data_IF_383798895056
#
_entry.id   IF_383798895056
#
_cell.length_a   1.000
_cell.length_b   1.000
_cell.length_c   1.000
_cell.angle_alpha   90.00
_cell.angle_beta   90.00
_cell.angle_gamma   90.00
#
_symmetry.space_group_name_H-M   'P 1'
#
loop_
_entity.id
_entity.type
_entity.pdbx_description
1 polymer ?
#
# COMPACT_ATOMS: atom_id res chain seq x y z
N UNK A 1 28.90 0.18 11.19
CA UNK A 1 30.52 -0.71 11.70
C UNK A 1 31.07 -1.33 10.21
N UNK A 2 32.19 -1.18 9.86
CA UNK A 2 32.39 -2.15 9.25
C UNK A 2 33.20 -3.23 10.07
N UNK A 3 33.19 -4.26 9.20
CA UNK A 3 33.39 -5.89 9.55
C UNK A 3 34.52 -6.26 8.55
N UNK A 4 35.52 -7.54 9.02
CA UNK A 4 36.48 -8.26 8.58
C UNK A 4 35.43 -9.03 7.11
N UNK A 5 34.35 -9.81 7.56
CA UNK A 5 34.05 -10.74 6.88
C UNK A 5 32.38 -10.24 7.43
N UNK A 6 31.23 -10.97 6.34
CA UNK A 6 30.17 -10.68 6.76
C UNK A 6 29.36 -11.85 6.03
N UNK A 7 28.38 -12.52 6.63
CA UNK A 7 27.78 -14.09 6.37
C UNK A 7 26.25 -13.65 6.48
N UNK A 8 25.66 -14.30 5.11
CA UNK A 8 24.39 -14.04 5.02
C UNK A 8 23.41 -15.39 5.06
N UNK A 9 23.26 -15.53 5.95
CA UNK A 9 22.05 -16.47 5.97
C UNK A 9 21.01 -17.09 5.26
N UNK A 10 20.16 -15.73 4.75
CA UNK A 10 19.14 -15.92 4.41
C UNK A 10 19.67 -14.57 2.90
N UNK A 11 18.42 -14.88 1.61
CA UNK A 11 18.56 -13.90 0.49
C UNK A 11 17.16 -13.76 0.40
N UNK A 12 16.21 -13.90 1.48
CA UNK A 12 14.94 -12.64 1.61
C UNK A 12 14.83 -11.73 2.79
N UNK A 13 14.14 -11.11 2.47
CA UNK A 13 13.95 -10.06 3.54
C UNK A 13 11.81 -9.79 3.64
N UNK A 14 11.76 -9.52 5.07
CA UNK A 14 10.48 -8.57 5.01
C UNK A 14 9.99 -7.93 5.02
N UNK A 15 9.26 -7.31 3.54
CA UNK A 15 9.05 -5.67 3.93
C UNK A 15 7.43 -5.03 4.09
N UNK A 16 7.01 -5.81 5.13
CA UNK A 16 5.94 -5.37 6.13
C UNK A 16 4.37 -6.70 5.25
N UNK A 17 4.92 -6.90 3.99
CA UNK A 17 3.94 -7.70 3.20
C UNK A 17 4.17 -9.11 2.55
N UNK A 18 5.04 -9.37 2.78
CA UNK A 18 5.73 -10.47 2.19
C UNK A 18 7.12 -10.76 2.55
N UNK A 19 7.54 -12.22 2.87
CA UNK A 19 9.22 -12.15 2.62
C UNK A 19 9.22 -12.02 1.07
N UNK A 20 10.65 -11.37 0.50
CA UNK A 20 10.37 -10.51 -1.02
C UNK A 20 12.20 -11.13 -1.01
N UNK A 21 12.29 -11.49 -2.21
CA UNK A 21 14.10 -11.87 -2.51
C UNK A 21 15.06 -10.17 -2.12
N UNK A 22 15.90 -10.19 -1.49
CA UNK A 22 17.07 -9.23 -1.01
C UNK A 22 17.18 -8.14 -3.05
N UNK A 23 16.94 -7.24 -2.92
CA UNK A 23 17.25 -6.39 -4.12
C UNK A 23 18.91 -6.46 -4.22
N UNK A 24 19.63 -6.48 -5.44
CA UNK A 24 20.82 -6.17 -5.10
C UNK A 24 21.51 -4.66 -4.74
N UNK A 25 20.70 -3.78 -4.82
CA UNK A 25 20.95 -3.02 -3.97
C UNK A 25 21.39 -3.17 -2.36
N UNK A 26 20.24 -4.02 -1.66
CA UNK A 26 20.49 -4.25 -0.66
C UNK A 26 21.62 -5.60 -0.66
N UNK A 27 21.40 -6.46 -1.38
CA UNK A 27 22.70 -6.70 -0.69
C UNK A 27 24.27 -6.63 -1.52
N UNK A 28 24.18 -5.15 -1.81
CA UNK A 28 25.39 -4.75 -2.11
C UNK A 28 26.07 -3.67 -0.79
N UNK A 29 24.81 -3.11 -0.65
CA UNK A 29 25.00 -2.68 0.84
C UNK A 29 25.39 -3.39 2.50
N UNK A 30 24.75 -4.73 2.36
CA UNK A 30 24.72 -5.30 3.61
C UNK A 30 26.86 -6.11 3.13
N UNK A 31 26.96 -6.89 1.93
CA UNK A 31 28.24 -6.90 1.22
C UNK A 31 29.34 -6.13 1.78
N UNK A 32 28.87 -4.78 1.36
CA UNK A 32 30.01 -3.90 1.13
C UNK A 32 30.31 -3.23 2.74
N UNK A 33 29.71 -3.89 3.72
CA UNK A 33 30.20 -3.75 5.49
C UNK A 33 31.40 -4.74 5.61
N UNK A 34 32.39 -5.63 4.89
CA UNK A 34 32.71 -6.36 4.87
C UNK A 34 34.36 -5.70 4.47
N UNK A 35 35.44 -6.10 4.97
CA UNK A 35 36.80 -5.15 4.77
C UNK A 35 36.78 -3.98 5.56
N UNK A 36 37.67 -3.66 6.21
CA UNK A 36 37.89 -2.68 7.73
C UNK A 36 38.87 -1.68 6.91
N UNK A 37 38.54 -0.58 6.54
CA UNK A 37 39.29 0.61 5.96
C UNK A 37 40.80 0.69 6.36
N UNK A 38 42.05 0.25 5.53
CA UNK A 38 43.22 0.48 6.36
C UNK A 38 43.69 -0.60 7.20
N UNK A 39 43.17 -2.01 7.53
CA UNK A 39 43.57 -2.56 8.20
C UNK A 39 42.94 -3.92 6.97
N UNK A 40 42.38 -4.26 6.65
CA UNK A 40 41.92 -5.42 5.75
C UNK A 40 42.29 -5.29 4.40
N UNK A 41 42.97 -6.12 3.43
CA UNK A 41 43.25 -6.03 2.32
C UNK A 41 42.30 -6.44 1.39
N UNK A 42 41.75 -7.17 1.60
CA UNK A 42 40.45 -7.88 1.21
C UNK A 42 38.95 -8.22 2.25
N UNK A 43 37.97 -7.94 1.43
CA UNK A 43 36.88 -8.41 2.58
C UNK A 43 36.13 -9.37 1.86
N UNK A 44 35.27 -10.15 2.92
CA UNK A 44 35.10 -11.72 2.78
C UNK A 44 33.54 -11.59 2.61
N UNK A 45 32.61 -12.06 2.33
CA UNK A 45 31.26 -12.18 1.75
C UNK A 45 31.12 -13.62 1.50
N UNK A 46 29.90 -13.94 2.99
CA UNK A 46 29.78 -15.56 2.70
C UNK A 46 28.16 -15.53 2.49
N UNK A 47 27.64 -16.14 1.80
CA UNK A 47 26.46 -16.83 1.71
C UNK A 47 26.22 -18.12 1.95
N UNK A 48 25.24 -18.28 3.27
CA UNK A 48 24.78 -20.03 3.38
C UNK A 48 24.01 -20.27 1.91
N UNK A 49 24.72 -21.28 1.76
CA UNK A 49 23.81 -21.85 0.37
C UNK A 49 22.93 -22.84 1.18
N UNK A 50 21.22 -23.22 0.93
CA UNK A 50 20.29 -23.61 0.95
C UNK A 50 19.65 -24.47 -0.07
N UNK A 51 19.67 -25.56 -0.29
CA UNK A 51 19.08 -26.05 -1.26
C UNK A 51 17.78 -25.70 -1.95
N UNK A 52 17.11 -24.50 -1.75
CA UNK A 52 16.20 -23.41 -2.29
C UNK A 52 16.70 -22.22 -3.48
N UNK A 53 17.89 -21.80 -2.89
CA UNK A 53 19.02 -20.97 -4.10
C UNK A 53 19.46 -21.64 -5.42
N UNK A 54 19.07 -21.21 -6.21
CA UNK A 54 19.58 -21.28 -7.49
C UNK A 54 20.91 -20.39 -7.51
N UNK A 55 22.03 -21.01 -7.53
CA UNK A 55 23.44 -20.24 -7.49
C UNK A 55 23.69 -18.74 -9.04
N UNK A 56 22.58 -19.11 -9.85
CA UNK A 56 22.75 -18.04 -10.83
C UNK A 56 21.59 -16.74 -10.70
N UNK A 57 20.68 -17.37 -9.76
CA UNK A 57 20.19 -16.10 -8.98
C UNK A 57 21.12 -15.04 -7.86
N UNK A 58 22.39 -15.85 -7.23
CA UNK A 58 23.39 -15.15 -6.51
C UNK A 58 23.87 -14.34 -7.47
N UNK A 59 24.65 -14.68 -8.78
CA UNK A 59 25.54 -14.12 -9.66
C UNK A 59 24.64 -12.89 -9.96
N UNK A 60 23.17 -13.03 -10.43
CA UNK A 60 22.93 -11.98 -10.48
C UNK A 60 22.69 -10.90 -9.61
N UNK A 61 22.87 -10.95 -8.20
CA UNK A 61 22.77 -10.39 -7.54
C UNK A 61 23.38 -9.49 -7.25
N UNK A 62 25.15 -10.26 -6.94
CA UNK A 62 26.29 -9.76 -7.21
C UNK A 62 27.21 -9.05 -8.14
N UNK A 63 26.35 -9.15 -9.31
CA UNK A 63 26.70 -8.93 -10.87
C UNK A 63 26.03 -7.18 -11.33
N UNK A 64 25.05 -6.69 -10.65
CA UNK A 64 24.50 -5.70 -11.01
C UNK A 64 25.33 -4.52 -10.33
N UNK A 65 24.86 -3.85 -10.96
CA UNK A 65 25.79 -2.12 -10.39
C UNK A 65 24.91 -1.20 -9.93
N UNK A 66 23.85 -1.14 -10.55
CA UNK A 66 22.87 -0.12 -10.41
C UNK A 66 21.70 -0.75 -10.06
N UNK A 67 21.08 0.02 -9.12
CA UNK A 67 20.12 0.12 -8.61
C UNK A 67 18.97 1.32 -8.69
N UNK A 68 17.31 0.78 -9.52
CA UNK A 68 16.87 1.98 -9.66
C UNK A 68 16.25 2.07 -7.86
N UNK A 69 16.16 3.44 -7.60
CA UNK A 69 15.83 4.15 -6.57
C UNK A 69 14.12 4.42 -6.92
N UNK A 70 13.38 3.79 -6.24
CA UNK A 70 11.68 3.71 -5.85
C UNK A 70 11.24 4.68 -5.37
N UNK A 71 10.15 5.57 -5.61
CA UNK A 71 9.30 6.37 -4.66
C UNK A 71 8.55 5.95 -3.77
N UNK A 72 8.31 5.75 -2.41
CA UNK A 72 7.49 5.43 -1.71
C UNK A 72 6.49 6.40 -1.42
N UNK A 73 6.37 7.56 -2.20
CA UNK A 73 5.66 8.28 -1.84
C UNK A 73 4.49 8.45 -2.01
N UNK A 74 2.96 9.17 -0.97
CA UNK A 74 2.06 8.84 -1.38
C UNK A 74 1.27 10.02 -0.59
N UNK A 75 0.33 10.60 -1.33
CA UNK A 75 -0.58 11.77 -0.27
C UNK A 75 -1.12 11.02 0.72
N UNK A 76 -0.67 11.91 2.07
CA UNK A 76 -1.46 11.85 3.12
C UNK A 76 -2.11 12.57 3.64
N UNK A 77 -3.08 12.39 4.59
CA UNK A 77 -4.20 13.60 5.18
C UNK A 77 -3.15 14.71 5.92
N UNK A 78 -2.52 14.40 6.75
CA UNK A 78 -1.94 15.82 6.98
C UNK A 78 -1.27 16.17 6.36
N UNK A 79 -0.55 15.73 5.03
CA UNK A 79 0.03 16.52 4.12
C UNK A 79 -1.18 17.00 2.96
N UNK A 80 -2.05 16.71 2.69
CA UNK A 80 -2.96 17.16 1.91
C UNK A 80 -3.77 18.61 2.40
N UNK A 81 -4.10 18.42 3.90
CA UNK A 81 -4.63 19.32 4.47
C UNK A 81 -3.67 20.69 4.38
N UNK A 82 -2.19 20.34 4.90
CA UNK A 82 -1.38 21.23 4.77
C UNK A 82 -1.07 21.87 3.28
N UNK A 83 -1.01 21.05 2.71
CA UNK A 83 -0.99 21.17 0.84
C UNK A 83 -1.91 22.39 0.40
N UNK A 84 -3.40 21.52 0.90
CA UNK A 84 -4.43 22.69 0.25
C UNK A 84 -4.55 23.97 1.22
N UNK A 85 -3.89 24.00 2.20
CA UNK A 85 -4.29 25.43 3.04
C UNK A 85 -3.13 26.29 2.67
N UNK A 86 -2.09 25.81 2.33
CA UNK A 86 -0.68 26.62 1.80
C UNK A 86 -0.79 26.98 0.50
N UNK A 87 -1.48 26.02 -1.04
CA UNK A 87 -1.45 26.23 -2.05
C UNK A 87 -2.34 26.17 -2.88
N UNK A 88 -3.55 25.82 -2.22
CA UNK A 88 -4.91 25.53 -2.88
C UNK A 88 -5.19 24.45 -3.70
N UNK A 89 -5.99 23.66 -4.04
CA UNK A 89 -6.04 22.11 -4.80
C UNK A 89 -5.71 22.12 -5.46
N UNK A 90 -5.33 23.18 -6.69
CA UNK A 90 -5.16 23.42 -8.00
C UNK A 90 -3.10 23.40 -7.97
N UNK A 91 -3.07 23.89 -7.52
CA UNK A 91 -1.37 24.09 -7.23
C UNK A 91 -0.55 23.16 -6.55
N UNK A 92 -1.73 22.53 -5.47
CA UNK A 92 -1.09 20.97 -4.68
C UNK A 92 -0.87 20.03 -5.98
N UNK A 93 -1.92 19.90 -6.91
CA UNK A 93 -1.97 18.96 -7.74
C UNK A 93 -0.78 18.63 -9.28
N UNK A 94 -0.62 20.35 -8.88
CA UNK A 94 0.56 20.68 -10.16
C UNK A 94 1.87 20.51 -9.52
N UNK A 95 2.23 20.56 -8.66
CA UNK A 95 3.20 20.28 -7.19
C UNK A 95 3.46 18.44 -7.40
N UNK A 96 2.09 17.84 -6.98
CA UNK A 96 2.26 16.86 -6.93
C UNK A 96 2.44 15.77 -8.29
N UNK A 97 2.08 16.46 -9.44
CA UNK A 97 2.79 15.79 -10.59
C UNK A 97 4.06 16.21 -11.30
N UNK A 98 5.16 17.35 -10.14
CA UNK A 98 6.13 16.97 -10.57
C UNK A 98 7.02 16.29 -9.46
N UNK A 99 6.27 15.29 -8.45
CA UNK A 99 7.15 14.65 -7.57
C UNK A 99 8.20 13.42 -8.47
N UNK A 100 8.67 13.06 -7.45
CA UNK A 100 9.71 11.74 -8.25
C UNK A 100 9.18 10.37 -7.98
N UNK A 101 7.89 10.25 -7.29
CA UNK A 101 6.70 9.16 -7.97
C UNK A 101 6.48 9.69 -9.11
N UNK A 102 5.67 10.50 -9.72
CA UNK A 102 4.85 10.90 -11.06
C UNK A 102 6.14 11.16 -11.62
N UNK A 103 7.37 11.57 -11.73
CA UNK A 103 8.34 11.24 -12.88
C UNK A 103 8.65 9.83 -13.08
N UNK A 104 8.76 8.91 -12.23
CA UNK A 104 8.93 7.71 -12.36
C UNK A 104 7.84 6.70 -12.99
N UNK A 105 6.94 7.43 -12.85
CA UNK A 105 5.51 6.80 -13.16
C UNK A 105 5.63 7.50 -14.99
N UNK A 106 6.42 8.63 -15.37
CA UNK A 106 6.16 9.27 -16.61
C UNK A 106 7.23 8.14 -17.57
N UNK A 107 8.30 7.99 -16.92
CA UNK A 107 9.20 7.42 -17.86
C UNK A 107 9.19 6.09 -17.83
N UNK A 108 8.04 5.25 -17.20
CA UNK A 108 8.21 3.64 -17.62
C UNK A 108 6.85 4.08 -18.33
N UNK A 109 5.91 5.43 -18.80
CA UNK A 109 5.01 5.41 -19.46
C UNK A 109 5.44 5.64 -20.76
N UNK A 110 6.64 6.32 -21.18
CA UNK A 110 7.14 6.67 -22.10
C UNK A 110 7.44 5.00 -22.70
N UNK A 111 8.34 3.88 -22.44
CA UNK A 111 8.55 2.89 -22.32
C UNK A 111 7.40 1.96 -22.93
N UNK A 112 6.55 2.14 -22.23
CA UNK A 112 5.26 1.36 -22.39
C UNK A 112 4.30 1.87 -24.03
N UNK A 113 4.69 3.54 -24.14
CA UNK A 113 4.14 4.04 -25.15
C UNK A 113 4.95 3.90 -26.83
N UNK A 114 6.13 3.48 -26.03
CA UNK A 114 7.01 3.18 -27.37
C UNK A 114 6.76 1.96 -27.77
N UNK A 115 6.54 0.71 -26.55
CA UNK A 115 6.01 -0.58 -27.29
C UNK A 115 4.31 -0.39 -27.51
N UNK A 116 3.57 0.55 -27.06
CA UNK A 116 2.69 0.68 -28.05
C UNK A 116 2.89 0.81 -29.34
N UNK A 117 3.02 1.96 -29.97
CA UNK A 117 3.61 2.41 -31.35
C UNK A 117 3.84 0.97 -31.84
N UNK A 118 4.83 0.13 -31.28
CA UNK A 118 5.41 -0.94 -32.35
C UNK A 118 4.60 -2.00 -32.08
N UNK A 119 3.79 -2.25 -31.49
CA UNK A 119 2.19 -3.48 -31.71
C UNK A 119 0.98 -2.78 -32.84
N UNK A 120 0.80 -1.50 -32.21
CA UNK A 120 0.26 -0.66 -33.16
C UNK A 120 0.55 -0.64 -34.77
N UNK A 121 1.66 -0.88 -35.18
CA UNK A 121 2.60 -1.01 -36.25
C UNK A 121 2.37 -2.47 -36.30
N UNK A 122 2.56 -3.22 -35.70
CA UNK A 122 2.56 -4.57 -36.55
C UNK A 122 1.21 -5.01 -36.14
N UNK A 123 0.19 -4.61 -35.46
CA UNK A 123 -1.45 -4.98 -35.62
C UNK A 123 -1.35 -4.26 -37.53
N UNK A 124 -1.16 -3.12 -37.58
CA UNK A 124 -1.52 -2.94 -38.78
C UNK A 124 -0.87 -3.69 -39.85
N UNK A 125 0.34 -4.02 -39.70
CA UNK A 125 0.83 -5.43 -40.42
C UNK A 125 -0.34 -6.85 -40.92
N UNK A 126 -0.92 -6.91 -39.72
CA UNK A 126 -1.40 -7.81 -40.08
C UNK A 126 -3.00 -8.11 -40.69
N UNK A 127 -3.37 -6.98 -40.20
CA UNK A 127 -4.65 -6.35 -41.16
C UNK A 127 -4.29 -6.66 -43.04
N UNK A 128 -3.89 -7.03 -43.52
CA UNK A 128 -3.70 -7.24 -44.51
C UNK A 128 -3.89 -8.43 -45.03
N UNK A 129 -2.95 -9.22 -44.60
CA UNK A 129 -2.99 -10.85 -44.46
C UNK A 129 -4.43 -11.95 -43.61
N UNK A 130 -5.15 -11.03 -42.96
CA UNK A 130 -6.33 -11.21 -42.51
C UNK A 130 -7.56 -10.47 -43.54
N UNK A 131 -7.23 -9.46 -44.81
CA UNK A 131 -8.44 -8.83 -45.20
C UNK A 131 -9.09 -10.48 -45.76
N UNK A 132 -10.08 -10.99 -46.20
CA UNK A 132 -11.04 -11.71 -47.15
C UNK A 132 -11.50 -11.13 -48.55
N UNK A 133 -11.47 -11.64 -49.80
CA UNK A 133 -12.27 -10.87 -50.73
C UNK A 133 -13.58 -10.72 -50.60
N UNK A 134 -13.77 -11.91 -49.99
CA UNK A 134 -15.63 -11.81 -49.47
C UNK A 134 -16.02 -10.69 -48.02
N UNK A 135 -15.16 -10.15 -47.73
CA UNK A 135 -15.47 -9.27 -46.60
C UNK A 135 -15.05 -9.15 -45.49
N UNK A 136 -15.32 -8.01 -44.79
CA UNK A 136 -14.33 -7.99 -43.31
C UNK A 136 -14.35 -8.99 -42.56
N UNK A 137 -12.79 -10.00 -42.57
CA UNK A 137 -12.47 -11.29 -41.73
C UNK A 137 -12.76 -10.66 -40.48
N UNK A 138 -12.10 -9.28 -39.94
CA UNK A 138 -12.22 -9.14 -38.55
C UNK A 138 -13.15 -9.60 -37.71
N UNK A 139 -14.34 -9.40 -38.17
CA UNK A 139 -15.83 -9.20 -37.62
C UNK A 139 -16.43 -10.79 -37.39
N UNK A 140 -16.04 -11.51 -38.91
CA UNK A 140 -16.38 -12.76 -38.74
C UNK A 140 -15.11 -13.23 -37.50
N UNK A 141 -14.49 -13.25 -37.72
CA UNK A 141 -13.21 -13.69 -36.56
C UNK A 141 -13.95 -13.43 -35.19
N UNK A 142 -14.23 -12.13 -34.92
CA UNK A 142 -14.97 -11.52 -33.40
C UNK A 142 -16.24 -12.94 -32.97
N UNK A 143 -16.87 -12.79 -33.81
CA UNK A 143 -18.12 -13.63 -33.73
C UNK A 143 -17.39 -14.91 -33.69
N UNK A 144 -16.56 -15.36 -34.29
CA UNK A 144 -16.15 -17.10 -34.10
C UNK A 144 -15.28 -17.28 -32.85
N UNK A 145 -14.68 -16.21 -32.09
CA UNK A 145 -14.07 -15.98 -30.84
C UNK A 145 -14.98 -15.90 -29.34
N UNK A 146 -15.82 -15.19 -29.90
CA UNK A 146 -17.15 -14.67 -28.82
C UNK A 146 -18.05 -16.14 -28.92
N UNK A 147 -18.23 -17.02 -29.59
CA UNK A 147 -18.93 -18.29 -30.29
C UNK A 147 -18.15 -18.80 -28.73
N UNK A 148 -16.47 -19.29 -29.23
CA UNK A 148 -15.49 -20.05 -28.65
C UNK A 148 -15.34 -20.04 -26.83
N UNK A 149 -15.93 -19.00 -26.74
CA UNK A 149 -15.18 -18.11 -25.29
C UNK A 149 -16.46 -18.72 -24.27
N UNK A 150 -17.84 -18.40 -25.53
CA UNK A 150 -19.00 -18.61 -24.69
C UNK A 150 -19.65 -20.10 -24.33
N UNK A 151 -18.84 -21.02 -25.50
CA UNK A 151 -18.86 -22.63 -25.52
C UNK A 151 -17.99 -23.19 -24.51
N UNK A 152 -16.32 -22.13 -24.20
CA UNK A 152 -15.74 -22.79 -23.25
C UNK A 152 -15.96 -22.38 -21.56
N UNK A 153 -17.04 -21.93 -21.48
CA UNK A 153 -17.28 -21.29 -20.15
C UNK A 153 -18.09 -21.97 -18.94
N UNK A 154 -17.39 -23.03 -18.68
CA UNK A 154 -18.23 -23.88 -17.61
C UNK A 154 -19.75 -23.12 -17.15
N UNK A 155 -20.75 -24.08 -17.30
CA UNK A 155 -22.34 -23.72 -16.98
C UNK A 155 -21.79 -24.43 -15.34
N UNK A 156 -22.45 -23.13 -14.26
CA UNK A 156 -22.22 -23.77 -12.74
C UNK A 156 -23.50 -24.42 -12.43
N UNK A 157 -23.28 -25.36 -11.74
CA UNK A 157 -24.16 -26.22 -10.99
C UNK A 157 -25.25 -25.16 -10.55
N UNK A 158 -24.96 -24.06 -9.86
CA UNK A 158 -25.99 -23.46 -9.27
C UNK A 158 -26.52 -22.29 -10.67
N UNK A 159 -26.52 -22.42 -11.61
CA UNK A 159 -27.10 -21.38 -12.74
C UNK A 159 -28.50 -21.67 -12.82
N UNK A 160 -29.17 -20.20 -12.90
CA UNK A 160 -31.04 -20.95 -12.76
C UNK A 160 -31.21 -20.85 -14.14
N UNK A 161 -32.22 -21.17 -14.32
CA UNK A 161 -33.14 -21.85 -15.84
C UNK A 161 -33.33 -20.51 -16.95
N UNK A 162 -33.51 -19.78 -15.93
CA UNK A 162 -33.17 -18.16 -16.92
C UNK A 162 -31.88 -18.31 -17.28
N UNK A 163 -30.97 -18.28 -16.55
CA UNK A 163 -29.38 -17.97 -17.08
C UNK A 163 -29.12 -18.62 -18.21
N UNK A 164 -29.42 -20.10 -17.97
CA UNK A 164 -29.61 -21.39 -18.70
C UNK A 164 -29.52 -20.86 -20.93
N UNK A 165 -31.11 -20.95 -20.42
CA UNK A 165 -32.18 -20.01 -21.92
C UNK A 165 -31.37 -18.86 -22.14
N UNK A 166 -30.97 -17.84 -21.12
CA UNK A 166 -30.69 -16.51 -21.83
C UNK A 166 -28.71 -17.27 -22.72
N UNK A 167 -28.58 -17.54 -21.91
CA UNK A 167 -27.19 -17.97 -22.93
C UNK A 167 -27.10 -18.90 -24.22
N UNK A 168 -28.00 -20.15 -24.00
CA UNK A 168 -28.54 -21.37 -25.14
C UNK A 168 -29.00 -20.12 -26.27
N UNK A 169 -29.61 -19.34 -26.19
CA UNK A 169 -30.13 -17.74 -27.12
C UNK A 169 -29.24 -17.63 -27.63
N UNK A 170 -28.19 -16.84 -26.62
CA UNK A 170 -27.01 -16.02 -27.38
C UNK A 170 -26.02 -17.09 -27.90
N UNK A 171 -25.76 -18.10 -27.59
CA UNK A 171 -24.56 -19.14 -28.44
C UNK A 171 -25.70 -19.67 -30.17
N UNK A 172 -27.01 -19.52 -29.59
CA UNK A 172 -27.48 -19.47 -30.94
C UNK A 172 -27.48 -18.39 -32.11
N UNK A 173 -27.55 -17.06 -31.28
CA UNK A 173 -27.16 -16.08 -32.34
C UNK A 173 -25.81 -16.38 -32.87
N UNK A 174 -25.17 -16.02 -32.04
CA UNK A 174 -23.82 -16.21 -32.44
C UNK A 174 -23.38 -17.34 -33.60
N UNK A 175 -23.96 -18.36 -33.75
CA UNK A 175 -24.02 -19.44 -34.36
C UNK A 175 -24.68 -19.12 -35.93
N UNK A 176 -26.34 -18.31 -35.55
CA UNK A 176 -26.34 -17.31 -36.67
C UNK A 176 -25.68 -16.96 -37.64
N UNK A 177 -25.20 -15.71 -37.06
CA UNK A 177 -24.69 -14.68 -37.25
C UNK A 177 -22.83 -14.98 -37.38
N UNK A 178 -22.40 -15.93 -37.36
CA UNK A 178 -21.01 -16.31 -37.86
C UNK A 178 -21.50 -17.18 -39.10
N UNK A 179 -22.86 -17.84 -39.50
CA UNK A 179 -23.04 -18.29 -40.87
C UNK A 179 -23.74 -17.77 -41.60
N UNK A 180 -23.96 -16.40 -41.33
CA UNK A 180 -24.63 -15.75 -42.49
C UNK A 180 -23.30 -14.46 -42.86
N UNK A 181 -22.42 -14.51 -42.22
CA UNK A 181 -21.22 -13.82 -42.42
C UNK A 181 -20.68 -14.97 -43.63
N UNK A 182 -20.39 -13.25 -44.87
CA UNK A 182 -19.83 -13.70 -46.34
C UNK A 182 -18.71 -14.74 -45.87
N UNK A 183 -17.68 -14.14 -45.13
CA UNK A 183 -16.31 -14.92 -44.80
C UNK A 183 -16.54 -16.07 -44.42
N UNK A 184 -18.18 -16.83 -44.06
CA UNK A 184 -17.94 -18.22 -43.48
C UNK A 184 -17.67 -19.18 -44.33
N UNK A 185 -17.96 -19.11 -45.73
CA UNK A 185 -17.92 -19.67 -46.93
C UNK A 185 -16.17 -19.47 -47.26
N UNK A 186 -15.47 -18.72 -47.24
CA UNK A 186 -14.05 -18.37 -47.69
C UNK A 186 -13.27 -19.47 -48.05
N UNK A 187 -12.38 -20.08 -48.38
CA UNK A 187 -11.84 -21.39 -48.48
C UNK A 187 -10.49 -21.17 -47.99
N UNK A 188 -9.60 -20.05 -48.01
CA UNK A 188 -8.64 -19.40 -47.53
C UNK A 188 -8.98 -19.46 -45.98
N UNK A 189 -10.53 -19.57 -45.09
CA UNK A 189 -10.67 -18.67 -44.20
C UNK A 189 -9.81 -19.63 -42.58
N UNK A 190 -9.31 -20.17 -42.84
CA UNK A 190 -8.26 -20.90 -41.75
C UNK A 190 -6.88 -19.82 -41.63
N UNK A 191 -6.61 -19.61 -42.67
CA UNK A 191 -5.72 -18.72 -42.64
C UNK A 191 -5.38 -17.41 -42.63
N UNK A 192 -6.97 -16.54 -42.99
CA UNK A 192 -7.12 -15.10 -42.41
C UNK A 192 -7.84 -15.93 -40.94
N UNK A 193 -8.04 -17.21 -40.56
CA UNK A 193 -8.14 -17.21 -39.17
C UNK A 193 -6.87 -17.02 -38.27
N UNK A 194 -5.93 -17.75 -38.54
CA UNK A 194 -4.47 -17.68 -38.20
C UNK A 194 -4.22 -16.40 -37.78
N UNK A 195 -3.87 -15.41 -39.06
CA UNK A 195 -3.59 -14.17 -38.68
C UNK A 195 -5.03 -13.18 -37.95
N UNK A 196 -5.70 -13.20 -38.12
CA UNK A 196 -6.86 -12.46 -37.03
C UNK A 196 -6.62 -13.19 -35.59
N UNK A 197 -6.04 -14.57 -35.06
CA UNK A 197 -5.82 -15.07 -33.99
C UNK A 197 -4.81 -14.51 -33.60
N UNK A 198 -4.12 -14.04 -34.18
CA UNK A 198 -2.49 -13.08 -33.91
C UNK A 198 -2.58 -11.56 -33.53
N UNK A 199 -3.74 -11.38 -34.20
CA UNK A 199 -4.20 -9.96 -34.15
C UNK A 199 -4.36 -9.74 -33.04
N UNK A 200 -5.49 -10.30 -32.85
CA UNK A 200 -6.16 -10.20 -31.31
C UNK A 200 -5.56 -10.26 -30.08
N UNK A 201 -4.70 -11.26 -30.67
CA UNK A 201 -4.27 -11.77 -29.09
C UNK A 201 -3.00 -10.04 -28.82
N UNK A 202 -2.36 -9.76 -29.65
CA UNK A 202 -1.62 -8.39 -29.84
C UNK A 202 -2.03 -7.77 -29.12
N UNK A 203 -3.55 -7.15 -30.44
CA UNK A 203 -4.27 -6.36 -29.49
C UNK A 203 -4.84 -6.53 -27.96
N UNK A 204 -4.99 -6.99 -27.42
CA UNK A 204 -5.35 -7.31 -26.32
C UNK A 204 -3.98 -7.27 -25.66
N UNK A 205 -2.49 -7.20 -25.70
CA UNK A 205 -1.74 -6.92 -24.95
C UNK A 205 -1.70 -6.04 -25.37
N UNK A 206 -1.84 -4.65 -26.26
CA UNK A 206 -1.96 -3.51 -26.64
C UNK A 206 -2.90 -2.80 -25.89
N UNK A 207 -4.11 -2.85 -25.78
CA UNK A 207 -5.10 -2.54 -25.17
C UNK A 207 -4.46 -2.58 -23.74
N UNK A 208 -4.16 -3.77 -23.12
CA UNK A 208 -3.27 -4.31 -21.83
C UNK A 208 -2.32 -2.57 -21.23
N UNK A 209 -1.38 -2.60 -22.15
CA UNK A 209 -0.48 -1.91 -21.96
C UNK A 209 -0.91 -0.04 -21.90
N UNK A 210 -1.85 0.42 -23.15
CA UNK A 210 -2.74 1.42 -22.90
C UNK A 210 -2.94 1.73 -21.25
N UNK A 211 -3.94 0.69 -20.77
CA UNK A 211 -4.42 0.91 -19.43
C UNK A 211 -3.40 1.07 -19.27
N UNK A 212 -2.29 0.60 -18.63
CA UNK A 212 -1.02 0.74 -17.69
C UNK A 212 -0.94 1.63 -18.26
N UNK A 213 -0.61 2.49 -19.19
CA UNK A 213 -0.33 4.21 -19.51
C UNK A 213 -1.15 4.78 -18.75
N UNK A 214 -2.29 4.73 -19.22
CA UNK A 214 -3.76 5.48 -18.02
C UNK A 214 -3.82 5.77 -16.89
N UNK A 215 -3.46 4.56 -16.16
CA UNK A 215 -3.66 4.35 -14.68
C UNK A 215 -1.85 4.65 -14.12
N UNK A 216 -1.29 4.82 -14.69
CA UNK A 216 0.21 5.19 -13.91
C UNK A 216 0.08 6.93 -14.39
N UNK A 217 -0.17 7.39 -15.27
CA UNK A 217 -0.21 9.19 -15.91
C UNK A 217 -1.39 9.70 -14.76
N UNK A 218 -0.23 10.95 -13.95
CA UNK A 218 -1.42 11.47 -12.84
C UNK A 218 -1.82 10.61 -11.73
N UNK A 219 -1.19 9.25 -11.19
CA UNK A 219 -1.92 8.17 -10.40
C UNK A 219 -1.63 8.83 -9.04
N UNK A 220 -0.56 9.88 -8.70
CA UNK A 220 -0.36 10.46 -7.57
C UNK A 220 -1.31 11.65 -7.13
N UNK A 221 -1.63 12.58 -8.53
CA UNK A 221 -2.47 13.57 -8.12
C UNK A 221 -4.44 13.02 -8.01
N UNK A 222 -4.37 11.85 -8.80
CA UNK A 222 -5.76 11.07 -8.21
C UNK A 222 -6.00 10.63 -6.66
N UNK A 223 -4.89 10.16 -6.55
CA UNK A 223 -4.63 9.62 -4.80
C UNK A 223 -5.34 11.22 -3.86
N UNK A 224 -4.34 12.27 -4.45
CA UNK A 224 -4.57 13.18 -3.63
C UNK A 224 -6.03 13.97 -4.02
N UNK A 225 -6.80 13.69 -4.86
CA UNK A 225 -7.76 13.72 -4.98
C UNK A 225 -9.32 13.32 -4.02
N UNK A 226 -8.91 11.79 -4.40
CA UNK A 226 -9.59 11.08 -2.92
C UNK A 226 -9.20 11.45 -1.79
N UNK A 227 -8.05 11.54 -1.61
CA UNK A 227 -7.95 12.01 0.09
C UNK A 227 -8.52 12.91 0.45
N UNK A 228 -8.68 14.55 -0.23
CA UNK A 228 -9.57 15.94 -0.51
C UNK A 228 -10.71 15.50 -0.65
N UNK A 229 -11.19 14.70 -1.01
CA UNK A 229 -12.79 14.02 -1.05
C UNK A 229 -12.79 13.41 0.48
N UNK A 230 -12.19 12.62 1.11
CA UNK A 230 -12.54 12.12 2.67
C UNK A 230 -12.48 12.98 3.56
N UNK A 231 -11.60 13.81 3.11
CA UNK A 231 -11.11 15.16 4.04
C UNK A 231 -12.39 15.98 4.15
N UNK A 232 -12.80 16.39 2.37
CA UNK A 232 -14.53 17.14 2.61
C UNK A 232 -15.82 16.36 3.03
N UNK A 233 -16.04 14.90 3.25
CA UNK A 233 -16.90 14.09 3.84
C UNK A 233 -16.52 14.23 5.06
N UNK A 234 -15.77 13.87 5.64
CA UNK A 234 -15.55 14.15 7.15
C UNK A 234 -15.61 15.79 7.65
N UNK A 235 -15.43 16.84 6.81
CA UNK A 235 -15.82 18.18 7.38
C UNK A 235 -14.10 18.40 7.59
N UNK A 236 -13.01 17.87 7.64
CA UNK A 236 -11.69 18.42 7.53
C UNK A 236 -11.33 19.65 6.69
N UNK A 237 -11.58 19.20 5.60
CA UNK A 237 -11.92 20.62 4.38
C UNK A 237 -12.88 20.88 4.18
N UNK A 238 -13.39 22.54 3.50
CA UNK A 238 -14.79 22.55 2.84
C UNK A 238 -14.28 23.74 1.80
N UNK A 239 -15.38 23.44 0.55
CA UNK A 239 -15.34 24.50 -0.03
C UNK A 239 -15.94 26.11 0.43
N UNK A 240 -15.14 26.65 -0.21
CA UNK A 240 -15.72 28.21 -0.07
C UNK A 240 -16.41 28.38 -1.44
N UNK A 241 -17.23 29.88 -1.30
CA UNK A 241 -18.20 30.34 -2.15
C UNK A 241 -17.82 30.33 -3.59
N UNK A 242 -16.61 30.67 -3.83
CA UNK A 242 -16.09 30.60 -5.14
C UNK A 242 -15.42 29.11 -5.51
N UNK A 243 -15.79 27.89 -5.02
CA UNK A 243 -15.34 26.62 -5.14
C UNK A 243 -14.05 26.31 -4.93
N UNK A 244 -13.38 27.21 -4.28
CA UNK A 244 -11.85 26.69 -3.99
C UNK A 244 -11.96 26.15 -2.28
N UNK A 245 -10.71 25.11 -2.04
CA UNK A 245 -10.62 24.38 -1.07
C UNK A 245 -10.35 25.33 -0.08
N UNK A 246 -10.96 25.11 1.31
CA UNK A 246 -10.27 25.83 2.61
C UNK A 246 -10.10 24.62 3.77
N UNK A 247 -9.28 24.96 4.81
CA UNK A 247 -9.02 23.80 6.01
C UNK A 247 -10.15 24.26 6.85
N UNK A 248 -10.95 23.68 7.48
CA UNK A 248 -11.51 23.89 8.38
C UNK A 248 -10.86 23.66 10.15
N UNK A 249 -11.65 24.26 10.97
CA UNK A 249 -10.93 23.72 12.69
C UNK A 249 -10.51 22.91 12.80
N UNK A 250 -10.80 21.87 12.22
CA UNK A 250 -10.73 20.63 12.67
C UNK A 250 -9.94 20.20 11.57
N UNK A 251 -9.72 20.81 10.27
CA UNK A 251 -7.96 20.69 9.80
C UNK A 251 -6.88 21.23 10.32
N UNK A 252 -7.35 22.03 11.06
CA UNK A 252 -6.03 22.31 11.63
C UNK A 252 -5.59 21.23 12.73
N UNK A 253 -6.09 20.78 13.66
CA UNK A 253 -6.22 19.84 14.67
C UNK A 253 -5.35 18.45 13.55
N UNK A 254 -5.73 17.74 12.78
CA UNK A 254 -5.49 17.20 11.54
C UNK A 254 -3.95 17.50 10.81
N UNK A 255 -3.78 18.91 10.54
CA UNK A 255 -2.58 19.54 10.19
C UNK A 255 -1.10 19.52 11.00
N UNK A 256 -1.42 18.85 12.75
CA UNK A 256 -0.52 19.16 13.27
C UNK A 256 -0.19 17.24 14.03
N UNK A 257 -1.02 16.35 13.08
CA UNK A 257 -0.45 15.20 13.52
C UNK A 257 -0.19 14.77 12.82
N UNK A 258 1.60 13.54 13.10
CA UNK A 258 1.78 12.86 12.38
C UNK A 258 2.37 11.28 12.15
N UNK A 259 1.58 11.04 11.58
CA UNK A 259 1.67 9.19 11.41
C UNK A 259 0.98 8.62 10.32
N UNK A 260 1.12 7.30 10.38
CA UNK A 260 -0.27 6.63 9.04
C UNK A 260 -1.65 6.54 9.41
N UNK A 261 -1.71 6.45 10.78
CA UNK A 261 -3.15 6.60 11.31
C UNK A 261 -3.54 8.71 11.80
N UNK A 262 -2.59 9.26 11.55
CA UNK A 262 -3.27 10.28 11.50
C UNK A 262 -4.87 10.98 11.37
N UNK A 263 -5.55 10.41 10.33
CA UNK A 263 -7.02 10.68 10.23
C UNK A 263 -7.99 10.37 11.74
N UNK A 264 -7.47 8.85 12.54
CA UNK A 264 -8.25 7.86 13.34
C UNK A 264 -7.37 8.94 14.17
N UNK A 265 -6.18 9.16 14.75
CA UNK A 265 -6.31 10.25 15.90
C UNK A 265 -7.25 10.93 16.11
N UNK A 266 -7.39 12.31 14.58
CA UNK A 266 -7.97 13.30 14.79
C UNK A 266 -9.84 13.18 15.24
N UNK A 267 -10.15 12.26 14.59
CA UNK A 267 -11.27 11.73 14.41
C UNK A 267 -11.76 11.11 15.70
N UNK A 268 -10.69 10.43 16.49
CA UNK A 268 -10.60 9.96 18.25
C UNK A 268 -11.31 11.23 19.29
N UNK A 269 -10.03 12.43 18.54
CA UNK A 269 -10.14 13.37 19.52
C UNK A 269 -10.97 14.19 19.57
N UNK A 270 -11.92 14.57 18.38
CA UNK A 270 -12.95 15.56 17.92
C UNK A 270 -14.09 14.51 18.36
N UNK A 271 -14.49 12.92 18.46
CA UNK A 271 -15.66 12.45 19.03
C UNK A 271 -15.44 12.15 20.52
N UNK A 272 -14.27 12.70 21.31
CA UNK A 272 -13.91 12.91 22.67
C UNK A 272 -13.73 11.09 23.09
N UNK A 273 -13.39 10.01 22.34
CA UNK A 273 -13.13 8.55 22.69
C UNK A 273 -12.64 8.45 23.60
N UNK A 274 -11.67 9.30 23.82
CA UNK A 274 -10.40 9.17 24.66
C UNK A 274 -10.40 9.96 26.42
N UNK A 275 -11.56 10.46 26.36
CA UNK A 275 -11.62 11.26 27.51
C UNK A 275 -11.55 10.89 28.96
N UNK A 276 -12.17 9.63 29.27
CA UNK A 276 -12.66 8.70 30.26
C UNK A 276 -11.20 8.39 30.09
N UNK A 277 -9.84 8.44 29.97
CA UNK A 277 -9.32 7.63 30.02
C UNK A 277 -7.89 8.50 31.25
N UNK A 278 -7.26 7.09 32.04
CA UNK A 278 -6.73 7.34 32.81
C UNK A 278 -5.29 7.57 32.10
N UNK A 279 -3.63 8.77 32.44
CA UNK A 279 -2.94 8.37 31.90
C UNK A 279 -2.09 7.25 31.58
N UNK A 280 -2.23 6.10 32.32
CA UNK A 280 -1.42 4.95 31.92
C UNK A 280 -2.66 3.96 30.70
N UNK A 281 -3.75 4.05 30.58
CA UNK A 281 -4.78 3.79 29.97
C UNK A 281 -4.69 4.54 28.23
N UNK A 282 -4.23 5.58 28.67
CA UNK A 282 -3.96 6.62 27.49
C UNK A 282 -2.60 6.42 27.10
N UNK A 283 -1.94 5.68 27.38
CA UNK A 283 -0.63 5.85 27.40
C UNK A 283 -0.44 3.90 26.34
N UNK A 284 -1.17 3.41 27.16
CA UNK A 284 -1.56 1.95 26.33
C UNK A 284 -2.73 2.03 24.95
N UNK A 285 -3.41 3.19 24.88
CA UNK A 285 -4.39 2.97 23.26
C UNK A 285 -3.66 3.68 22.79
N UNK A 286 -2.51 4.83 22.39
CA UNK A 286 -1.83 5.03 22.31
C UNK A 286 -0.38 4.50 21.30
N UNK A 287 0.17 3.77 22.21
CA UNK A 287 0.67 2.61 22.26
C UNK A 287 -0.15 1.65 21.00
N UNK A 288 -1.50 0.96 21.04
CA UNK A 288 -2.09 0.15 20.00
C UNK A 288 -2.30 1.18 18.56
N UNK A 289 -2.28 2.21 19.01
CA UNK A 289 -2.41 3.01 17.27
C UNK A 289 -1.38 3.12 17.05
N UNK A 290 0.18 2.55 17.53
CA UNK A 290 1.95 3.15 16.78
C UNK A 290 1.91 1.90 16.94
N UNK A 291 1.79 1.03 17.45
CA UNK A 291 1.83 -0.41 17.19
C UNK A 291 1.70 -1.26 15.95
N UNK A 292 2.91 -1.98 15.34
CA UNK A 292 2.74 -2.72 14.66
C UNK A 292 3.31 -4.40 14.51
N UNK A 293 2.58 -5.14 14.83
CA UNK A 293 2.81 -6.19 14.98
C UNK A 293 3.52 -7.42 14.72
N UNK A 294 4.30 -8.15 14.52
CA UNK A 294 5.00 -9.03 13.54
C UNK A 294 3.68 -10.17 13.53
N UNK A 295 3.47 -10.73 11.78
CA UNK A 295 2.77 -11.61 11.37
C UNK A 295 2.62 -12.70 12.32
N UNK A 296 3.73 -13.67 12.80
CA UNK A 296 3.77 -14.56 13.65
C UNK A 296 3.49 -14.39 14.69
N UNK A 297 3.29 -12.84 15.45
CA UNK A 297 2.62 -12.70 16.55
C UNK A 297 0.79 -13.24 16.51
N UNK A 298 0.60 -14.03 16.92
CA UNK A 298 -0.78 -14.50 17.17
C UNK A 298 -1.85 -13.91 17.80
N UNK A 299 -3.29 -13.87 17.50
CA UNK A 299 -4.41 -13.07 17.88
C UNK A 299 -3.96 -13.04 19.98
N UNK A 300 -3.50 -11.73 20.39
CA UNK A 300 -3.30 -11.70 21.67
C UNK A 300 -4.43 -11.39 22.32
N UNK A 301 -4.31 -12.74 23.50
CA UNK A 301 -6.03 -13.34 24.36
C UNK A 301 -6.63 -11.81 24.74
N UNK A 302 -7.57 -11.67 24.67
CA UNK A 302 -8.29 -10.31 25.62
C UNK A 302 -8.22 -10.23 26.84
N UNK A 303 -8.09 -11.30 27.37
CA UNK A 303 -8.05 -11.46 28.86
C UNK A 303 -6.20 -11.11 29.26
N UNK A 304 -6.01 -9.89 28.34
CA UNK A 304 -4.73 -9.31 28.95
C UNK A 304 -4.32 -8.02 28.61
N UNK A 305 -6.07 -7.47 28.32
CA UNK A 305 -6.29 -5.95 28.02
C UNK A 305 -6.23 -5.37 29.64
N UNK A 306 -5.76 -3.58 29.53
CA UNK A 306 -5.79 -2.86 30.73
C UNK A 306 -7.36 -2.70 30.53
N UNK A 307 -7.78 -3.34 31.89
CA UNK A 307 -9.37 -3.30 32.38
C UNK A 307 -9.96 -1.65 32.39
N UNK A 308 -10.77 -1.77 32.83
CA UNK A 308 -11.92 -0.03 33.06
C UNK A 308 -12.28 0.86 31.78
N UNK A 309 -11.91 1.90 31.28
CA UNK A 309 -12.46 2.88 30.26
C UNK A 309 -11.53 2.56 29.18
N UNK A 310 -10.63 1.96 29.65
CA UNK A 310 -9.49 1.44 28.16
C UNK A 310 -10.24 0.14 27.17
N UNK A 311 -10.90 -0.76 27.65
CA UNK A 311 -11.52 -1.59 26.60
C UNK A 311 -12.50 -0.65 25.94
N UNK A 312 -13.81 0.37 26.42
CA UNK A 312 -14.81 0.93 25.96
C UNK A 312 -13.57 2.31 24.71
N UNK A 313 -12.42 2.91 25.05
CA UNK A 313 -12.02 3.32 24.14
C UNK A 313 -11.27 2.47 23.22
N UNK A 314 -10.94 1.60 23.55
CA UNK A 314 -10.22 0.30 22.64
C UNK A 314 -10.89 0.26 21.36
N UNK A 315 -12.49 -0.54 22.06
CA UNK A 315 -13.43 -0.87 21.18
C UNK A 315 -14.08 0.19 20.38
N UNK A 316 -14.07 1.66 20.60
CA UNK A 316 -14.84 2.31 20.36
C UNK A 316 -13.60 3.01 19.10
N UNK A 317 -12.31 2.99 19.49
CA UNK A 317 -11.70 3.57 18.64
C UNK A 317 -11.21 2.29 17.10
N UNK A 318 -11.50 1.18 17.70
CA UNK A 318 -11.57 0.17 16.41
C UNK A 318 -12.93 0.41 15.62
N UNK A 319 -14.31 0.29 16.34
CA UNK A 319 -15.17 0.91 15.48
C UNK A 319 -15.28 2.20 14.16
N UNK A 320 -14.40 3.04 14.82
CA UNK A 320 -14.06 4.46 14.11
C UNK A 320 -13.32 3.98 13.06
N UNK A 321 -12.00 2.98 13.08
CA UNK A 321 -11.05 2.07 12.10
C UNK A 321 -12.20 2.09 11.25
N UNK A 322 -12.97 1.12 11.40
CA UNK A 322 -13.81 0.17 11.06
C UNK A 322 -14.82 1.37 9.66
N UNK A 323 -15.17 2.13 10.34
CA UNK A 323 -16.23 3.45 9.66
C UNK A 323 -15.29 3.99 9.07
N UNK A 324 -14.02 4.19 8.98
CA UNK A 324 -12.62 5.01 8.21
C UNK A 324 -12.47 4.36 7.08
N UNK A 325 -12.05 2.97 7.23
CA UNK A 325 -11.74 1.86 6.32
C UNK A 325 -12.81 1.88 5.13
N UNK A 326 -13.89 1.83 5.52
CA UNK A 326 -15.23 1.67 4.94
C UNK A 326 -15.35 3.01 3.68
N UNK A 327 -15.50 4.46 4.53
CA UNK A 327 -15.10 5.14 3.77
C UNK A 327 -13.43 4.92 2.38
N UNK A 328 -13.00 5.11 2.78
CA UNK A 328 -11.63 4.52 2.28
C UNK A 328 -11.46 3.92 1.35
N UNK A 329 -12.60 3.04 0.90
CA UNK A 329 -12.55 1.36 0.43
C UNK A 329 -13.48 2.19 -1.12
N UNK A 330 -14.41 3.20 -0.47
CA UNK A 330 -15.56 3.71 -1.56
C UNK A 330 -14.63 4.31 -2.44
N UNK A 331 -13.58 5.73 -2.01
CA UNK A 331 -13.23 6.16 -2.34
C UNK A 331 -11.94 5.31 -3.14
N UNK A 332 -12.07 4.24 -3.12
CA UNK A 332 -10.45 2.99 -3.94
C UNK A 332 -9.09 4.03 -3.23
N UNK A 333 -9.20 4.30 -1.23
CA UNK A 333 -7.70 4.53 -0.72
C UNK A 333 -6.94 3.04 -0.43
N UNK A 334 -5.93 2.59 0.15
CA UNK A 334 -5.55 1.46 0.00
C UNK A 334 -5.74 1.26 1.59
N UNK A 335 -6.43 1.97 2.47
CA UNK A 335 -7.04 1.42 3.74
C UNK A 335 -5.18 1.92 4.68
N UNK A 336 -6.01 1.61 6.29
CA UNK A 336 -4.95 1.69 7.24
C UNK A 336 -4.61 0.51 7.40
N UNK A 337 -3.99 0.11 8.51
CA UNK A 337 -3.84 -1.34 9.38
C UNK A 337 -4.50 -1.19 10.54
N UNK A 338 -5.73 -2.33 11.26
CA UNK A 338 -5.96 -2.31 12.38
C UNK A 338 -5.36 -2.20 13.43
N UNK A 339 -5.92 -1.35 14.63
CA UNK A 339 -5.48 -1.13 15.65
C UNK A 339 -5.14 -2.63 16.36
N UNK A 340 -3.76 -3.00 17.37
CA UNK A 340 -3.15 -4.02 17.65
C UNK A 340 -2.87 -3.47 19.26
N UNK A 341 -3.32 -4.41 20.20
CA UNK A 341 -3.31 -4.69 21.45
C UNK A 341 -2.39 -5.12 22.10
N UNK A 342 -1.45 -5.86 21.41
CA UNK A 342 -0.34 -6.61 22.15
C UNK A 342 0.55 -5.72 22.85
N UNK A 343 0.95 -4.57 22.81
CA UNK A 343 1.74 -3.83 24.13
C UNK A 343 1.09 -3.26 25.11
N UNK A 344 -0.02 -3.26 24.31
CA UNK A 344 -0.84 -1.76 25.37
C UNK A 344 -0.95 -2.50 27.25
N UNK A 345 -0.47 -3.60 27.14
CA UNK A 345 -1.11 -4.08 28.81
C UNK A 345 0.30 -3.77 29.18
N UNK A 346 1.93 -4.01 28.49
CA UNK A 346 3.26 -3.84 28.96
C UNK A 346 3.10 -2.25 29.09
N UNK A 347 2.46 -1.38 28.20
CA UNK A 347 2.40 0.12 28.23
C UNK A 347 2.27 0.77 29.44
N UNK A 348 0.64 0.01 29.40
CA UNK A 348 0.12 0.24 30.74
C UNK A 348 0.86 0.21 32.27
N UNK A 349 1.53 -0.74 32.05
CA UNK A 349 2.24 -1.53 33.46
C UNK A 349 3.37 -0.47 33.61
N UNK A 350 3.96 -0.12 32.42
CA UNK A 350 5.24 0.38 32.01
C UNK A 350 5.06 2.05 32.88
N UNK A 351 3.59 2.20 32.31
CA UNK A 351 3.06 3.51 32.89
C UNK A 351 3.08 4.00 34.19
N UNK A 352 2.38 2.42 34.93
CA UNK A 352 2.49 2.45 35.98
C UNK A 352 3.69 2.41 37.46
N UNK A 353 4.67 2.57 36.58
CA UNK A 353 6.21 2.16 37.28
C UNK A 353 6.50 0.91 37.55
N UNK A 354 5.90 0.01 36.80
CA UNK A 354 6.53 -1.48 36.92
C UNK A 354 7.95 -1.82 36.24
N UNK A 355 8.65 -2.85 36.12
CA UNK A 355 10.40 -3.00 36.51
C UNK A 355 10.05 -3.01 34.78
N UNK A 356 11.24 -2.73 34.17
CA UNK A 356 11.68 -3.00 32.62
C UNK A 356 11.47 -4.29 32.49
N UNK A 357 11.82 -5.58 33.16
CA UNK A 357 12.76 -6.91 33.26
C UNK A 357 10.92 -7.29 33.02
N UNK A 358 10.42 -7.16 33.76
CA UNK A 358 8.75 -7.25 34.30
C UNK A 358 7.44 -6.78 33.09
N UNK A 359 7.91 -5.78 32.21
CA UNK A 359 7.29 -5.41 31.22
C UNK A 359 8.12 -6.38 30.33
N UNK A 360 8.73 -6.82 29.65
CA UNK A 360 9.62 -7.55 28.98
C UNK A 360 9.28 -8.49 28.63
N UNK A 361 9.04 -9.13 29.97
CA UNK A 361 8.47 -10.56 30.02
C UNK A 361 7.06 -10.76 30.13
N UNK A 362 6.07 -9.54 30.09
CA UNK A 362 4.17 -9.67 29.51
C UNK A 362 4.49 -9.44 27.69
N UNK A 363 5.38 -8.67 27.28
CA UNK A 363 5.16 -8.27 26.07
C UNK A 363 6.00 -9.27 25.06
N UNK A 364 7.13 -10.24 25.60
CA UNK A 364 7.50 -11.31 24.68
C UNK A 364 8.46 -10.66 24.01
N UNK A 365 9.28 -9.63 23.92
CA UNK A 365 9.62 -8.89 23.01
C UNK A 365 11.23 -8.60 23.59
N UNK A 366 12.41 -8.47 22.52
CA UNK A 366 13.35 -7.76 22.98
C UNK A 366 13.24 -6.31 23.69
N UNK A 367 14.21 -6.01 24.55
CA UNK A 367 14.74 -4.46 24.86
C UNK A 367 14.29 -3.45 24.15
N UNK A 368 15.25 -3.66 23.50
CA UNK A 368 15.58 -2.40 21.88
C UNK A 368 14.24 -2.39 21.16
N UNK A 369 13.04 -3.45 20.95
CA UNK A 369 12.43 -3.21 20.40
C UNK A 369 11.16 -2.28 21.50
N UNK A 370 11.04 -2.66 22.62
CA UNK A 370 10.20 -2.22 23.37
C UNK A 370 10.28 -1.22 23.37
N UNK A 371 11.59 0.02 23.57
CA UNK A 371 12.30 1.20 23.67
C UNK A 371 11.80 1.42 22.62
N UNK A 372 11.99 1.09 21.28
CA UNK A 372 11.31 1.61 19.64
C UNK A 372 10.15 1.94 20.22
N UNK A 373 9.12 1.70 20.63
CA UNK A 373 7.74 1.90 20.65
C UNK A 373 7.37 2.30 21.58
N UNK A 374 8.33 2.60 22.42
CA UNK A 374 7.47 3.37 23.51
C UNK A 374 8.42 4.81 23.37
N UNK A 375 9.06 5.12 22.52
CA UNK A 375 9.28 6.42 22.16
C UNK A 375 8.29 6.92 20.98
N UNK A 376 7.71 5.74 20.38
CA UNK A 376 7.21 6.21 19.21
C UNK A 376 5.29 6.39 19.93
N UNK A 377 5.25 5.97 20.83
CA UNK A 377 4.11 6.53 22.22
C UNK A 377 4.13 7.84 22.32
N UNK A 378 5.61 8.31 22.93
CA UNK A 378 6.06 9.26 23.57
C UNK A 378 5.63 9.99 22.44
N UNK A 379 6.09 10.15 20.92
CA UNK A 379 6.23 11.09 20.12
C UNK A 379 4.56 11.53 19.65
N UNK A 380 3.51 10.43 19.77
CA UNK A 380 2.25 10.66 19.36
C UNK A 380 1.65 11.25 20.76
N UNK A 381 2.03 10.67 21.97
CA UNK A 381 1.40 11.51 23.53
C UNK A 381 2.08 13.00 23.16
N UNK A 382 2.80 13.29 23.19
CA UNK A 382 3.29 14.80 22.97
C UNK A 382 2.03 15.80 21.79
N UNK A 383 2.21 15.02 20.79
CA UNK A 383 1.22 15.36 19.29
C UNK A 383 0.01 15.71 20.02
N UNK A 384 -0.52 14.65 20.92
CA UNK A 384 -2.31 14.39 21.77
C UNK A 384 -2.05 16.02 22.48
N UNK A 385 -0.78 16.22 23.48
CA UNK A 385 -0.81 17.31 24.30
C UNK A 385 -0.81 18.54 23.77
N UNK A 386 -0.80 18.46 22.49
CA UNK A 386 -0.69 20.02 21.57
C UNK A 386 -2.28 20.06 20.84
N UNK A 387 -2.61 19.34 20.78
CA UNK A 387 -3.73 19.12 19.68
C UNK A 387 -5.27 19.11 20.39
N UNK A 388 -4.73 18.20 21.38
CA UNK A 388 -6.32 17.34 22.21
C UNK A 388 -7.03 18.72 23.35
N UNK A 389 -8.29 18.96 23.73
CA UNK A 389 -8.93 19.82 24.86
C UNK A 389 -8.29 19.46 26.14
N UNK A 390 -8.82 20.50 26.84
CA UNK A 390 -7.32 21.39 27.91
C UNK A 390 -7.76 19.82 28.86
N UNK A 391 -8.38 19.03 29.31
CA UNK A 391 -8.63 18.13 29.77
C UNK A 391 -7.77 17.17 29.44
N UNK A 392 -7.89 16.21 28.16
CA UNK A 392 -6.78 15.26 27.75
C UNK A 392 -5.44 15.53 27.52
N UNK A 393 -5.27 16.73 27.35
CA UNK A 393 -3.94 17.26 27.19
C UNK A 393 -3.15 17.16 28.27
N UNK A 394 -3.90 17.32 29.33
CA UNK A 394 -3.17 17.21 30.82
C UNK A 394 -2.88 15.62 31.07
N UNK A 395 -4.15 14.76 30.94
CA UNK A 395 -3.66 13.44 30.91
C UNK A 395 -2.39 12.96 29.66
N UNK A 396 -2.73 13.49 28.73
CA UNK A 396 -1.52 13.10 27.85
C UNK A 396 -0.18 13.69 28.39
N UNK A 397 -0.17 14.73 28.98
CA UNK A 397 1.29 15.38 29.71
C UNK A 397 1.92 14.56 30.56
N UNK A 398 0.52 14.11 32.03
CA UNK A 398 1.20 12.78 32.66
C UNK A 398 1.45 11.69 32.38
N UNK A 399 0.76 11.10 31.39
CA UNK A 399 1.43 9.66 30.82
C UNK A 399 2.68 9.89 30.06
N UNK A 400 2.60 10.85 29.08
CA UNK A 400 4.42 11.21 28.73
C UNK A 400 5.13 11.05 30.05
N UNK A 401 4.97 11.80 31.05
CA UNK A 401 5.97 12.03 31.90
C UNK A 401 6.25 10.48 32.25
N UNK A 402 4.90 10.05 32.58
CA UNK A 402 4.61 8.14 33.28
C UNK A 402 5.75 7.32 32.56
N UNK A 403 5.59 7.37 30.89
CA UNK A 403 6.15 6.47 30.35
C UNK A 403 7.62 6.86 29.82
N UNK A 404 8.01 8.06 30.09
CA UNK A 404 9.38 8.53 29.87
C UNK A 404 10.01 8.58 30.78
N UNK A 405 10.51 7.51 31.46
CA UNK A 405 11.69 7.23 32.43
C UNK A 405 12.90 5.81 32.27
N UNK A 406 13.54 6.04 33.27
CA UNK A 406 14.53 4.69 33.16
C UNK A 406 15.78 4.97 31.73
N UNK A 407 15.62 3.59 31.19
CA UNK A 407 16.24 3.51 29.70
C UNK A 407 15.92 4.21 28.88
N UNK A 408 14.56 4.24 29.07
CA UNK A 408 13.87 5.43 27.97
C UNK A 408 14.61 6.77 27.76
N UNK A 409 14.48 7.48 28.85
CA UNK A 409 15.05 8.75 29.34
C UNK A 409 16.31 8.80 28.94
N UNK A 410 17.42 8.14 29.34
CA UNK A 410 18.51 8.35 28.84
C UNK A 410 19.14 7.54 27.49
N UNK A 411 18.61 6.95 26.88
CA UNK A 411 18.42 7.06 25.47
C UNK A 411 18.90 8.21 24.29
N UNK A 412 18.54 9.47 24.69
CA UNK A 412 18.02 10.92 24.44
C UNK A 412 19.56 11.49 24.16
N UNK A 413 20.82 10.52 25.21
CA UNK A 413 22.38 11.28 24.87
C UNK A 413 23.21 10.78 23.82
N UNK A 414 22.82 11.52 22.51
CA UNK A 414 23.46 10.84 21.36
C UNK A 414 24.65 10.55 21.75
N UNK A 415 25.69 9.56 20.80
CA UNK A 415 27.24 9.63 20.64
C UNK A 415 27.45 11.27 20.16
N UNK A 416 28.10 12.17 20.71
CA UNK A 416 28.71 13.41 20.33
C UNK A 416 30.26 12.36 19.79
#
# INVERSE_FOLDING_TARGET
MPARSVVLEKLEKFNGEARVPLTAGEYTQITGRAGRRGIDVEGHAVVQWTGQHDPQSIANLASRRTYPLNSSFRPTYNMAVNLVYQFGRQRTREILESSFAQFQADRAVVDLARKVRQQEESLTGFEGPMQCHLGDFAEYAAVRRALTEKERASVRANDSRASRDRRANELNRLRKDMRAHACHACADREDHARWAERWWRLRRDTDTLVRQINERTGAVARTFDRVCDVLLELGYLRNTENGALERTHEGRTLARIYGDRDLLVAESLRRGLWDELDPPGLAALVCAIVFEPRRDEGDISERRLPRGAFVTAFDATGNLWSELDDIEQRVKLPGTTPLAAGLSRAMYRWAQGASLDDVLFDADMPAGDFVRWTKQTIDLLDQVTNVAGANLAKTARTALDQVRRGVVAYSSVGYA
#
